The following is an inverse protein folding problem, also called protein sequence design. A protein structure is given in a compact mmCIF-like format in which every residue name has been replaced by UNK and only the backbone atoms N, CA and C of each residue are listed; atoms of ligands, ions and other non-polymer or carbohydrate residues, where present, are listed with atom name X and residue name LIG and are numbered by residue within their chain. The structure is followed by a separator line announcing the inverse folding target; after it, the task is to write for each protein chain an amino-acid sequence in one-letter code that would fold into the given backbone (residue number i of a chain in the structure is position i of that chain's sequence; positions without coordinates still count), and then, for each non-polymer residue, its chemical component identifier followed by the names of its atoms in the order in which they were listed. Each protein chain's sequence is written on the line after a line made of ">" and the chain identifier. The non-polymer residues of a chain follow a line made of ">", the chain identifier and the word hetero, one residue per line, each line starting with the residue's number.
data_IF_980995254493
#
_entry.id   IF_980995254493
#
_cell.length_a   1.000
_cell.length_b   1.000
_cell.length_c   1.000
_cell.angle_alpha   90.00
_cell.angle_beta   90.00
_cell.angle_gamma   90.00
#
_symmetry.space_group_name_H-M   'P 1'
#
loop_
_entity.id
_entity.type
_entity.pdbx_description
1 polymer ?
#
# COMPACT_ATOMS: atom_id res chain seq x y z
N UNK A 1 -21.84 -8.74 13.09
CA UNK A 1 -20.66 -9.26 13.22
C UNK A 1 -19.84 -9.82 14.29
N UNK A 2 -19.65 -10.91 14.36
CA UNK A 2 -18.73 -12.05 15.96
C UNK A 2 -17.50 -10.82 16.03
N UNK A 3 -17.66 -10.95 17.27
CA UNK A 3 -15.68 -10.47 17.94
C UNK A 3 -14.62 -11.43 16.83
N UNK A 4 -15.18 -13.00 16.92
CA UNK A 4 -13.78 -13.57 16.58
C UNK A 4 -14.03 -13.73 14.98
N UNK A 5 -14.68 -13.18 13.90
CA UNK A 5 -14.84 -12.91 12.53
C UNK A 5 -14.00 -11.99 12.57
N UNK A 6 -14.50 -10.42 13.01
CA UNK A 6 -13.84 -9.49 12.71
C UNK A 6 -12.34 -9.06 13.58
N UNK A 7 -11.82 -10.26 14.33
CA UNK A 7 -10.07 -10.43 14.64
C UNK A 7 -9.46 -11.25 13.68
N UNK A 8 -10.56 -12.42 12.88
CA UNK A 8 -10.06 -12.75 11.40
C UNK A 8 -9.69 -11.90 9.99
N UNK A 9 -10.68 -11.25 10.41
CA UNK A 9 -10.65 -9.37 9.20
C UNK A 9 -9.15 -8.65 9.76
N UNK A 10 -8.61 -8.23 10.88
CA UNK A 10 -7.63 -7.71 11.45
C UNK A 10 -6.21 -8.76 11.23
N UNK A 11 -6.43 -9.98 11.24
CA UNK A 11 -5.68 -10.76 10.78
C UNK A 11 -5.24 -10.84 9.57
N UNK A 12 -6.04 -10.85 8.48
CA UNK A 12 -6.09 -10.88 6.75
C UNK A 12 -5.93 -9.27 6.43
N UNK A 13 -6.19 -8.29 7.02
CA UNK A 13 -5.03 -6.93 6.75
C UNK A 13 -3.73 -6.94 7.03
N UNK A 14 -3.55 -7.77 8.22
CA UNK A 14 -2.12 -7.72 8.14
C UNK A 14 -0.99 -8.55 7.33
N UNK A 15 -1.65 -9.23 7.01
CA UNK A 15 -1.21 -10.39 6.10
C UNK A 15 -1.13 -9.82 4.36
N UNK A 16 -1.99 -8.84 4.32
CA UNK A 16 -2.26 -7.77 3.14
C UNK A 16 -0.84 -6.74 3.18
N UNK A 17 -1.06 -5.99 4.09
CA UNK A 17 0.04 -5.05 4.27
C UNK A 17 1.60 -6.04 4.37
N UNK A 18 1.43 -7.03 5.13
CA UNK A 18 3.15 -7.84 4.64
C UNK A 18 3.37 -8.40 3.59
N UNK A 19 2.43 -8.36 2.11
CA UNK A 19 2.89 -8.83 1.13
C UNK A 19 2.58 -7.58 0.08
N UNK A 20 2.16 -6.20 0.74
CA UNK A 20 1.98 -4.90 -0.23
C UNK A 20 3.69 -4.92 -0.14
N UNK A 21 4.52 -5.07 1.82
CA UNK A 21 5.54 -4.27 1.86
C UNK A 21 7.10 -5.33 1.36
N UNK A 22 6.59 -6.66 1.01
CA UNK A 22 7.09 -7.64 0.41
C UNK A 22 7.20 -7.40 -1.39
N UNK A 23 5.87 -7.24 -1.53
CA UNK A 23 6.05 -6.87 -3.58
C UNK A 23 6.86 -5.32 -3.76
N UNK A 24 6.44 -4.29 -2.60
CA UNK A 24 7.65 -2.70 -2.84
C UNK A 24 9.01 -3.61 -2.72
N UNK A 25 9.50 -4.30 -1.67
CA UNK A 25 10.99 -4.52 -2.31
C UNK A 25 11.28 -5.33 -2.76
N UNK A 26 10.81 -5.56 -4.18
CA UNK A 26 10.93 -5.85 -4.99
C UNK A 26 11.65 -4.90 -6.06
N UNK A 27 13.05 -5.16 -6.96
CA UNK A 27 13.82 -4.39 -7.61
C UNK A 27 12.64 -3.79 -9.05
N UNK A 28 12.01 -4.68 -9.17
CA UNK A 28 10.62 -3.92 -10.41
C UNK A 28 9.57 -4.91 -9.88
N UNK A 29 8.80 -4.02 -9.47
CA UNK A 29 7.47 -4.99 -8.81
C UNK A 29 6.14 -4.69 -9.92
N UNK A 30 4.76 -5.57 -9.72
CA UNK A 30 4.35 -5.09 -10.32
C UNK A 30 3.10 -4.52 -9.96
N UNK A 31 3.20 -3.30 -10.65
CA UNK A 31 1.86 -2.28 -9.69
C UNK A 31 0.66 -2.88 -10.01
N UNK A 32 0.34 -3.45 -10.69
CA UNK A 32 -1.27 -4.45 -10.88
C UNK A 32 -1.33 -5.18 -9.56
N UNK A 33 -0.80 -5.51 -9.28
CA UNK A 33 -0.37 -6.71 -7.97
C UNK A 33 -0.57 -5.54 -6.91
N UNK A 34 0.11 -4.92 -6.51
CA UNK A 34 -0.46 -3.68 -5.92
C UNK A 34 -1.78 -3.06 -5.51
N UNK A 35 -2.28 -2.74 -6.52
CA UNK A 35 -3.90 -2.39 -6.32
C UNK A 35 -4.38 -3.82 -6.27
N UNK A 36 -4.33 -4.57 -6.79
CA UNK A 36 -5.60 -5.74 -6.48
C UNK A 36 -5.55 -5.80 -4.98
N UNK A 37 -4.00 -5.68 -4.68
CA UNK A 37 -4.00 -5.94 -2.44
C UNK A 37 -4.85 -4.93 -1.87
N UNK A 38 -4.22 -3.63 -2.40
CA UNK A 38 -5.36 -2.61 -2.03
C UNK A 38 -6.15 -2.36 -1.84
N UNK A 39 -7.38 -3.03 -3.14
CA UNK A 39 -8.49 -3.04 -3.41
C UNK A 39 -9.45 -4.34 -2.03
N UNK A 40 -8.24 -5.71 -2.08
CA UNK A 40 -8.72 -6.51 -1.52
C UNK A 40 -8.75 -5.86 0.30
N UNK A 41 -7.82 -5.26 0.52
CA UNK A 41 -8.09 -4.63 2.10
C UNK A 41 -8.57 -3.70 2.29
N UNK A 42 -9.68 -3.31 1.23
CA UNK A 42 -10.19 -1.57 1.03
C UNK A 42 -11.73 -2.70 1.59
N UNK A 43 -11.80 -3.71 1.13
CA UNK A 43 -13.16 -4.50 0.92
C UNK A 43 -13.25 -5.10 2.45
N UNK A 44 -12.12 -5.56 3.29
CA UNK A 44 -12.18 -6.12 4.09
C UNK A 44 -12.16 -5.02 5.31
N UNK A 45 -11.50 -4.19 5.71
CA UNK A 45 -11.37 -2.46 5.85
C UNK A 45 -12.95 -2.26 6.54
N UNK A 46 -13.74 -2.25 5.08
CA UNK A 46 -15.38 -1.92 5.41
C UNK A 46 -15.72 -2.83 6.34
N UNK A 47 -15.52 -4.07 6.37
CA UNK A 47 -16.53 -5.05 7.31
C UNK A 47 -15.77 -4.44 8.81
N UNK A 48 -14.72 -4.28 9.04
CA UNK A 48 -14.33 -4.00 10.40
C UNK A 48 -14.72 -2.73 10.83
N UNK A 49 -14.92 -1.54 10.04
CA UNK A 49 -15.39 -0.49 9.80
C UNK A 49 -17.02 -0.58 10.31
N UNK A 50 -17.70 -1.25 10.11
CA UNK A 50 -18.81 -1.70 9.85
C UNK A 50 -19.39 -2.56 11.36
N UNK A 51 -18.20 -2.89 11.66
CA UNK A 51 -18.48 -3.33 12.84
C UNK A 51 -17.82 -2.62 14.02
N UNK A 52 -17.10 -1.56 13.81
CA UNK A 52 -16.25 -0.82 14.82
C UNK A 52 -17.77 0.41 14.82
N UNK A 53 -18.89 1.06 13.96
CA UNK A 53 -19.93 1.51 14.17
C UNK A 53 -21.00 1.37 14.96
N UNK A 54 -20.74 -0.39 15.17
CA UNK A 54 -21.69 -0.94 15.94
C UNK A 54 -21.37 -1.32 17.31
N UNK A 55 -19.78 -1.56 17.70
CA UNK A 55 -18.84 -1.70 18.53
C UNK A 55 -17.91 -0.69 18.81
N UNK A 56 -18.14 0.66 19.36
CA UNK A 56 -17.62 1.78 18.80
C UNK A 56 -16.14 1.01 20.24
N UNK A 57 -16.05 0.64 21.37
CA UNK A 57 -14.69 0.94 22.20
C UNK A 57 -13.46 -0.32 21.02
N UNK A 58 -14.01 -0.97 20.18
CA UNK A 58 -13.45 -1.92 19.05
C UNK A 58 -12.14 -0.96 19.33
N UNK A 59 -12.29 0.46 18.41
CA UNK A 59 -11.49 1.64 18.01
C UNK A 59 -10.77 1.66 19.28
N UNK A 60 -10.71 1.40 20.16
CA UNK A 60 -9.86 1.91 21.18
C UNK A 60 -9.20 0.55 21.91
N UNK A 61 -9.05 -0.50 21.28
CA UNK A 61 -8.06 -1.86 21.43
C UNK A 61 -7.25 -1.92 21.01
N UNK A 62 -6.11 -2.25 21.61
CA UNK A 62 -4.54 -2.53 21.25
C UNK A 62 -4.62 -2.88 19.90
N UNK A 63 -5.62 -4.46 19.59
CA UNK A 63 -5.33 -4.98 17.87
C UNK A 63 -5.71 -4.03 16.78
N UNK A 64 -6.38 -3.26 17.35
CA UNK A 64 -6.81 -1.89 16.03
C UNK A 64 -6.26 -0.96 15.92
N UNK A 65 -5.57 -0.15 17.75
CA UNK A 65 -4.65 0.32 17.47
C UNK A 65 -3.46 -0.20 16.61
N UNK A 66 -2.87 -0.82 17.15
CA UNK A 66 -2.04 -2.08 16.57
C UNK A 66 -1.90 -2.05 14.93
N UNK A 67 -3.27 -2.33 14.59
CA UNK A 67 -3.35 -2.57 12.97
C UNK A 67 -2.94 -1.42 12.25
N UNK A 68 -3.32 0.01 12.95
CA UNK A 68 -3.87 1.25 12.70
C UNK A 68 -2.42 1.66 11.92
N UNK A 69 -1.25 1.30 13.32
CA UNK A 69 -0.02 1.59 13.19
C UNK A 69 1.00 0.94 12.39
N UNK A 70 0.50 -0.12 11.90
CA UNK A 70 1.18 -0.69 10.91
C UNK A 70 0.49 -0.21 9.78
N UNK A 71 -0.23 -0.04 9.42
CA UNK A 71 -1.02 0.51 8.06
C UNK A 71 -0.14 1.73 7.68
N UNK A 72 -0.16 2.42 8.85
CA UNK A 72 0.67 3.88 8.18
C UNK A 72 2.14 3.53 8.11
N UNK A 73 2.76 2.25 8.54
CA UNK A 73 3.92 2.26 8.00
C UNK A 73 3.93 2.09 6.36
N UNK A 74 3.15 1.15 6.02
CA UNK A 74 3.30 0.77 4.42
C UNK A 74 2.93 1.56 4.01
N UNK A 75 1.75 2.99 4.37
CA UNK A 75 1.43 3.78 3.45
C UNK A 75 3.04 4.67 3.27
N UNK A 76 3.21 5.07 4.25
CA UNK A 76 4.64 5.69 4.22
C UNK A 76 6.23 4.79 2.99
N UNK A 77 5.78 3.46 2.95
CA UNK A 77 6.42 3.11 2.32
C UNK A 77 6.21 2.97 1.55
N UNK A 78 4.97 3.14 0.71
CA UNK A 78 4.28 3.12 -0.84
C UNK A 78 4.56 4.74 -1.20
N UNK A 79 4.29 5.62 -0.31
CA UNK A 79 4.89 6.60 -1.01
C UNK A 79 6.37 7.57 -1.20
N UNK A 80 7.10 6.64 -0.47
CA UNK A 80 8.64 6.54 -0.87
C UNK A 80 9.11 6.14 -1.61
N UNK A 81 8.49 5.05 -1.94
CA UNK A 81 8.74 4.38 -3.33
C UNK A 81 8.00 5.08 -4.66
N UNK A 82 7.05 5.69 -4.87
CA UNK A 82 6.16 6.25 -5.65
C UNK A 82 6.85 7.72 -6.07
N UNK A 83 7.41 8.34 -4.66
CA UNK A 83 8.42 9.65 -5.01
C UNK A 83 9.66 8.94 -5.73
N UNK A 84 10.31 7.69 -5.41
CA UNK A 84 11.76 7.11 -6.04
C UNK A 84 11.60 7.41 -7.30
N UNK A 85 10.66 6.32 -7.93
CA UNK A 85 10.18 6.09 -9.00
C UNK A 85 9.99 7.01 -10.32
N UNK A 86 9.11 8.28 -9.32
CA UNK A 86 8.90 9.69 -9.98
C UNK A 86 10.19 10.29 -10.25
N UNK A 87 11.27 10.21 -9.22
CA UNK A 87 12.54 10.97 -9.74
C UNK A 87 13.17 9.94 -10.59
N UNK A 88 12.89 8.90 -10.72
CA UNK A 88 14.10 7.82 -11.61
C UNK A 88 13.31 8.12 -12.88
N UNK A 89 12.13 8.73 -13.38
CA UNK A 89 11.45 8.70 -14.48
C UNK A 89 11.76 9.83 -14.89
N UNK A 90 11.97 11.07 -14.38
CA UNK A 90 12.55 12.18 -14.38
C UNK A 90 14.06 12.18 -15.21
N UNK A 91 15.05 11.31 -14.50
CA UNK A 91 16.22 11.13 -14.87
C UNK A 91 16.43 10.16 -16.18
N UNK A 92 15.65 9.63 -16.81
CA UNK A 92 15.27 9.11 -18.22
C UNK A 92 14.99 10.16 -18.72
N UNK A 93 13.72 10.81 -18.54
CA UNK A 93 13.22 12.00 -19.52
C UNK A 93 14.00 13.52 -19.95
N UNK A 94 15.05 12.85 -18.96
CA UNK A 94 16.30 13.83 -19.45
C UNK A 94 17.30 13.05 -20.24
N UNK A 95 17.44 11.99 -20.01
CA UNK A 95 18.12 11.14 -20.72
C UNK A 95 18.26 11.44 -22.01
N UNK A 96 16.71 10.77 -22.40
CA UNK A 96 16.19 10.85 -23.79
C UNK A 96 15.51 12.60 -24.36
N UNK A 97 16.08 13.64 -23.76
CA UNK A 97 16.04 14.80 -24.07
C UNK A 97 17.35 15.05 -24.84
N UNK A 98 18.43 14.67 -24.21
CA UNK A 98 20.01 14.68 -24.69
C UNK A 98 20.03 13.72 -26.04
N UNK A 99 18.96 12.56 -25.77
CA UNK A 99 19.70 11.79 -26.93
C UNK A 99 18.90 12.38 -28.18
N UNK A 100 18.01 12.60 -28.23
CA UNK A 100 16.96 13.92 -28.82
C UNK A 100 17.86 14.94 -29.77
N UNK A 101 18.77 15.52 -28.96
CA UNK A 101 19.71 16.73 -29.54
C UNK A 101 20.53 16.11 -30.47
N UNK A 102 21.46 14.99 -30.16
CA UNK A 102 21.97 14.26 -30.92
C UNK A 102 21.62 13.69 -32.40
N UNK A 103 20.54 13.48 -32.08
CA UNK A 103 19.96 13.00 -33.52
C UNK A 103 19.97 13.81 -34.51
N UNK A 104 20.04 15.30 -34.02
CA UNK A 104 19.61 16.33 -34.83
C UNK A 104 20.99 16.33 -35.84
N UNK A 105 22.20 16.11 -34.96
CA UNK A 105 23.80 15.58 -35.91
C UNK A 105 23.78 14.58 -36.51
N UNK A 106 23.25 13.64 -37.07
CA UNK A 106 22.84 12.56 -37.44
C UNK A 106 22.11 12.57 -38.49
#
# INVERSE_FOLDING_TARGET
>A
MALAEVMGHTQDIREIDHQITLTLQKNDFDAEEIVGLVDKREQILQNILNYIKENPSFAESEDWLSLVEQTKKVVALMQSETIQLGNNLKKYRYGNKSVQQYKKFL
#
